data_IF_867157003997
#
_entry.id   IF_867157003997
#
_cell.length_a   1.000
_cell.length_b   1.000
_cell.length_c   1.000
_cell.angle_alpha   90.00
_cell.angle_beta   90.00
_cell.angle_gamma   90.00
#
_symmetry.space_group_name_H-M   'P 1'
#
loop_
_entity.id
_entity.type
_entity.pdbx_description
1 polymer ?
#
# COMPACT_ATOMS: atom_id res chain seq x y z
N UNK A 1 -8.50 -4.15 1.69
CA UNK A 1 -7.62 -3.94 0.72
C UNK A 1 -9.19 -4.60 -0.39
N UNK A 2 -10.20 -5.24 0.43
CA UNK A 2 -11.03 -5.60 -0.57
C UNK A 2 -11.85 -4.55 -1.47
N UNK A 3 -12.14 -2.97 -1.14
CA UNK A 3 -12.89 -2.16 -1.65
C UNK A 3 -11.92 -2.01 -2.97
N UNK A 4 -10.65 -1.54 -2.53
CA UNK A 4 -10.00 -1.44 -4.00
C UNK A 4 -10.09 -2.39 -5.14
N UNK A 5 -9.71 -3.80 -4.43
CA UNK A 5 -10.09 -4.83 -5.32
C UNK A 5 -11.87 -4.56 -6.09
N UNK A 6 -12.41 -4.43 -5.40
CA UNK A 6 -14.06 -4.58 -5.70
C UNK A 6 -14.14 -3.47 -7.33
N UNK A 7 -13.18 -2.23 -6.90
CA UNK A 7 -13.64 -1.55 -7.88
C UNK A 7 -12.41 -1.23 -9.22
N UNK A 8 -11.49 -2.29 -8.97
CA UNK A 8 -10.87 -2.63 -10.10
C UNK A 8 -10.77 -2.44 -11.31
N UNK A 9 -11.90 -3.41 -11.49
CA UNK A 9 -12.60 -3.08 -13.01
C UNK A 9 -12.74 -2.03 -13.29
N UNK A 10 -13.40 -0.97 -12.71
CA UNK A 10 -14.20 0.37 -12.88
C UNK A 10 -13.23 1.03 -13.97
N UNK A 11 -11.88 0.85 -12.27
CA UNK A 11 -10.39 1.59 -12.66
C UNK A 11 -9.86 1.24 -13.93
N UNK A 12 -9.79 -0.12 -14.42
CA UNK A 12 -8.95 -0.46 -15.67
C UNK A 12 -9.67 0.04 -16.90
N UNK A 13 -11.20 0.15 -16.67
CA UNK A 13 -11.88 0.62 -17.77
C UNK A 13 -11.70 2.06 -17.70
N UNK A 14 -12.00 2.86 -17.01
CA UNK A 14 -11.00 4.34 -17.20
C UNK A 14 -9.60 4.45 -18.44
N UNK A 15 -9.01 3.16 -18.53
CA UNK A 15 -7.44 3.38 -18.54
C UNK A 15 -6.48 3.25 -17.29
N UNK A 16 -6.66 3.62 -16.22
CA UNK A 16 -6.23 3.45 -15.41
C UNK A 16 -5.65 2.37 -14.95
N UNK A 17 -4.14 2.79 -14.08
CA UNK A 17 -3.86 1.67 -13.60
C UNK A 17 -3.76 2.11 -11.86
N UNK A 18 -3.94 0.62 -10.93
CA UNK A 18 -3.89 0.71 -9.90
C UNK A 18 -2.70 0.19 -9.16
N UNK A 19 -1.95 0.72 -8.33
CA UNK A 19 -0.44 0.17 -7.46
C UNK A 19 -0.48 0.47 -6.24
N UNK A 20 -0.32 -0.04 -5.08
CA UNK A 20 -0.19 0.06 -3.91
C UNK A 20 1.31 0.25 -3.38
N UNK A 21 1.61 0.95 -2.36
CA UNK A 21 3.10 1.48 -2.21
C UNK A 21 3.50 0.63 -1.05
N UNK A 22 4.25 0.02 -0.42
CA UNK A 22 4.65 -0.10 0.81
C UNK A 22 6.04 -0.55 1.24
N UNK A 23 6.11 -0.07 2.75
CA UNK A 23 7.79 -0.40 3.24
C UNK A 23 7.91 -1.75 3.79
N UNK A 24 6.81 -2.95 3.72
CA UNK A 24 6.99 -4.34 4.27
C UNK A 24 7.48 -4.64 2.92
N UNK A 25 8.47 -5.57 3.24
CA UNK A 25 9.03 -6.67 2.38
C UNK A 25 7.82 -7.45 2.18
N UNK A 26 8.13 -8.26 0.79
CA UNK A 26 7.47 -8.72 -0.22
C UNK A 26 6.71 -9.87 0.58
N UNK A 27 7.34 -11.01 1.46
CA UNK A 27 7.30 -12.10 2.40
C UNK A 27 5.97 -11.79 3.28
N UNK A 28 6.49 -10.56 3.40
CA UNK A 28 5.05 -9.65 4.71
C UNK A 28 3.73 -9.17 3.86
N UNK A 29 4.03 -9.21 2.61
CA UNK A 29 3.17 -8.39 1.33
C UNK A 29 2.31 -9.65 0.77
N UNK A 30 3.19 -10.62 0.65
CA UNK A 30 2.57 -12.39 -0.17
C UNK A 30 1.21 -12.74 0.70
N UNK A 31 0.98 -13.33 1.71
CA UNK A 31 0.03 -13.47 2.59
C UNK A 31 -1.08 -12.79 2.33
N UNK A 32 -1.03 -11.35 2.07
CA UNK A 32 -1.83 -10.49 2.25
C UNK A 32 -2.78 -10.56 0.41
N UNK A 33 -1.60 -10.05 -0.48
CA UNK A 33 -1.76 -10.84 -1.91
C UNK A 33 -3.17 -11.58 -2.24
N UNK A 34 -2.50 -12.56 -1.58
CA UNK A 34 -3.20 -14.11 -1.47
C UNK A 34 -4.25 -14.36 -0.96
N UNK A 35 -4.77 -13.84 0.34
CA UNK A 35 -5.40 -13.34 1.26
C UNK A 35 -6.73 -12.63 0.53
N UNK A 36 -6.61 -11.71 -0.42
CA UNK A 36 -7.62 -10.63 -1.01
C UNK A 36 -7.15 -10.54 -2.21
N UNK A 37 -7.13 -11.61 -3.46
CA UNK A 37 -6.69 -11.97 -4.66
C UNK A 37 -6.52 -10.90 -5.17
N UNK A 38 -5.63 -10.14 -4.77
CA UNK A 38 -5.20 -8.77 -5.31
C UNK A 38 -4.66 -8.43 -6.39
N UNK A 39 -5.41 -8.22 -7.55
CA UNK A 39 -5.16 -7.85 -9.10
C UNK A 39 -4.59 -7.14 -9.72
N UNK A 40 -3.97 -5.83 -9.04
CA UNK A 40 -3.05 -4.38 -9.17
C UNK A 40 -1.92 -5.03 -8.30
N UNK A 41 -0.90 -4.69 -8.92
CA UNK A 41 1.15 -4.65 -8.52
C UNK A 41 0.81 -4.03 -6.79
N UNK A 42 1.73 -4.54 -5.95
CA UNK A 42 2.61 -3.94 -4.90
C UNK A 42 3.83 -3.51 -4.98
N UNK A 43 4.29 -2.58 -5.03
CA UNK A 43 5.74 -2.12 -5.23
C UNK A 43 6.33 -1.92 -3.56
N UNK A 44 7.48 -2.14 -3.59
CA UNK A 44 8.27 -2.11 -2.28
C UNK A 44 9.06 -0.64 -2.42
N UNK A 45 8.63 0.07 -1.04
CA UNK A 45 9.47 1.71 -0.75
C UNK A 45 10.38 1.16 0.56
N UNK A 46 11.38 1.45 0.73
CA UNK A 46 12.20 1.14 1.47
C UNK A 46 12.26 2.37 2.19
N UNK A 47 11.86 2.25 3.62
CA UNK A 47 12.13 2.99 4.44
C UNK A 47 11.10 4.73 4.32
N UNK A 48 9.86 4.35 3.34
CA UNK A 48 9.09 4.86 3.24
C UNK A 48 9.76 6.51 2.11
N UNK A 49 10.56 6.07 1.26
CA UNK A 49 11.66 7.03 0.90
C UNK A 49 10.95 7.55 -0.39
N UNK A 50 10.06 6.58 -1.14
CA UNK A 50 9.44 7.53 -2.44
C UNK A 50 8.36 8.17 -1.41
N UNK A 51 7.37 7.87 -0.34
CA UNK A 51 6.44 8.25 0.05
C UNK A 51 6.93 9.84 0.76
N UNK A 52 8.20 9.98 1.04
CA UNK A 52 8.72 11.30 1.98
C UNK A 52 8.72 12.36 0.65
N UNK A 53 9.70 11.74 0.15
CA UNK A 53 9.26 12.48 -1.50
C UNK A 53 7.65 13.31 -2.11
N UNK A 54 7.15 12.42 -1.69
CA UNK A 54 5.76 13.06 -1.83
C UNK A 54 5.23 13.98 -1.01
N UNK A 55 5.99 13.59 -0.11
CA UNK A 55 5.25 14.75 1.55
C UNK A 55 4.38 13.80 2.03
N UNK A 56 4.29 12.50 1.94
CA UNK A 56 3.17 11.54 2.64
C UNK A 56 3.49 11.22 3.97
N UNK A 57 5.19 11.27 4.36
CA UNK A 57 5.19 10.67 5.44
C UNK A 57 5.37 11.67 6.79
N UNK A 58 4.84 11.07 7.67
CA UNK A 58 4.35 11.07 9.05
C UNK A 58 5.21 10.93 9.95
N UNK A 59 5.70 11.52 11.07
CA UNK A 59 6.35 11.04 11.82
C UNK A 59 4.79 10.54 13.06
N UNK A 60 5.13 8.98 13.96
CA UNK A 60 3.98 8.85 14.99
C UNK A 60 4.35 10.13 15.84
N UNK A 61 3.03 10.79 16.48
CA UNK A 61 3.06 11.67 18.03
C UNK A 61 3.83 10.50 18.92
N UNK A 62 4.12 11.77 19.53
CA UNK A 62 5.24 10.76 21.31
C UNK A 62 4.67 10.08 21.82
N UNK A 63 3.44 10.46 21.86
CA UNK A 63 2.34 10.45 23.27
C UNK A 63 1.64 9.09 22.71
N UNK A 64 1.63 8.93 21.45
CA UNK A 64 1.14 7.42 20.86
C UNK A 64 2.41 6.30 20.99
N UNK A 65 3.77 7.04 20.75
CA UNK A 65 4.47 5.75 21.14
C UNK A 65 4.67 5.03 22.49
N UNK A 66 4.40 5.84 23.21
CA UNK A 66 4.43 5.12 24.51
C UNK A 66 3.26 3.97 25.01
N UNK A 67 2.01 3.89 24.38
CA UNK A 67 1.04 3.17 24.49
C UNK A 67 1.12 1.95 23.53
N UNK A 68 1.83 2.02 22.39
CA UNK A 68 2.57 0.98 21.16
C UNK A 68 3.62 -0.07 21.37
#
# INVERSE_FOLDING_TARGET
MDALQEILGELKSTGANLVAITPQLAEHSIPMIEKHKLGFDILHDPGNAYAAQQGLRFQLPDDLKETY
#
